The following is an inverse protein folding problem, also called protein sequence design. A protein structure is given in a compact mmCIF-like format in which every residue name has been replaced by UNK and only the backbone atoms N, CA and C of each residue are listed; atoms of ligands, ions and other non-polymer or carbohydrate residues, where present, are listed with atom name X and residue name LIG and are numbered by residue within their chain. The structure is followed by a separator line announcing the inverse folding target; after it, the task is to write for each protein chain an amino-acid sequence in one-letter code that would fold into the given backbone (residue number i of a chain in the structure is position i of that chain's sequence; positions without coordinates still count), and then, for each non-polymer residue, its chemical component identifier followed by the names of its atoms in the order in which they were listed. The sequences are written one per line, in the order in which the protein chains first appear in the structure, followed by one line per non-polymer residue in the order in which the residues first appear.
data_IF_635801873799
#
_entry.id   IF_635801873799
#
_cell.length_a   1.000
_cell.length_b   1.000
_cell.length_c   1.000
_cell.angle_alpha   90.00
_cell.angle_beta   90.00
_cell.angle_gamma   90.00
#
_symmetry.space_group_name_H-M   'P 1'
#
loop_
_entity.id
_entity.type
_entity.pdbx_description
1 polymer ?
#
# COMPACT_ATOMS: atom_id res chain seq x y z
N UNK A 1 44.39 -27.47 24.43
CA UNK A 1 44.29 -27.00 22.87
C UNK A 1 42.61 -27.69 22.22
N UNK A 2 41.62 -26.30 22.47
CA UNK A 2 40.36 -26.85 22.01
C UNK A 2 39.43 -25.24 21.98
N UNK A 3 38.72 -24.63 21.38
CA UNK A 3 37.79 -23.74 20.64
C UNK A 3 38.59 -22.59 20.71
N UNK A 4 38.91 -22.91 19.00
CA UNK A 4 39.11 -21.04 18.51
C UNK A 4 38.25 -21.86 17.64
N UNK A 5 37.21 -21.96 16.90
CA UNK A 5 36.51 -22.10 15.51
C UNK A 5 34.89 -21.85 16.19
N UNK A 6 34.31 -20.78 16.64
CA UNK A 6 33.09 -19.94 16.61
C UNK A 6 33.98 -19.20 15.48
N UNK A 7 34.26 -19.19 14.24
CA UNK A 7 33.40 -19.33 13.41
C UNK A 7 32.12 -17.96 13.20
N UNK A 8 32.66 -17.07 12.50
CA UNK A 8 32.16 -16.72 11.27
C UNK A 8 30.65 -16.47 10.91
N UNK A 9 29.85 -16.13 11.87
CA UNK A 9 28.11 -16.28 11.68
C UNK A 9 27.27 -15.11 11.90
N UNK A 10 28.54 -14.06 11.96
CA UNK A 10 27.56 -12.68 12.48
C UNK A 10 28.14 -11.28 11.60
N UNK A 11 28.69 -11.90 10.22
CA UNK A 11 28.98 -10.65 9.45
C UNK A 11 28.17 -10.88 7.91
N UNK A 12 27.43 -11.83 7.92
CA UNK A 12 26.64 -11.73 6.48
C UNK A 12 25.27 -11.39 6.43
N UNK A 13 24.72 -10.75 7.56
CA UNK A 13 23.44 -10.35 7.85
C UNK A 13 22.62 -9.04 7.84
N UNK A 14 23.28 -7.86 7.57
CA UNK A 14 23.48 -7.03 7.79
C UNK A 14 23.65 -5.77 6.79
N UNK A 15 23.80 -6.32 5.45
CA UNK A 15 24.18 -5.78 4.38
C UNK A 15 23.15 -6.29 3.39
N UNK A 16 21.75 -6.00 3.21
CA UNK A 16 20.99 -6.17 2.71
C UNK A 16 20.84 -4.40 2.98
N UNK A 17 21.68 -3.44 2.16
CA UNK A 17 21.31 -2.20 1.91
C UNK A 17 20.20 -2.39 1.22
N UNK A 18 18.96 -1.46 2.02
CA UNK A 18 18.11 -1.35 1.37
C UNK A 18 17.87 -0.21 0.27
N UNK A 19 18.16 -1.05 -1.20
CA UNK A 19 18.05 -0.38 -2.59
C UNK A 19 16.64 -0.11 -2.58
N UNK A 20 16.81 1.18 -1.79
CA UNK A 20 15.85 2.20 -1.77
C UNK A 20 15.95 2.55 -3.60
N UNK A 21 15.14 1.47 -4.44
CA UNK A 21 14.67 1.71 -5.58
C UNK A 21 14.00 3.36 -5.89
N UNK A 22 14.46 3.78 -6.60
CA UNK A 22 13.96 5.18 -6.87
C UNK A 22 12.57 5.46 -7.09
N UNK A 23 11.85 5.48 -6.01
CA UNK A 23 10.21 5.63 -6.22
C UNK A 23 10.15 6.65 -6.75
N UNK A 24 9.49 6.22 -8.29
CA UNK A 24 8.99 6.96 -9.17
C UNK A 24 8.17 8.08 -8.70
N UNK A 25 7.95 9.43 -8.85
CA UNK A 25 7.86 10.54 -8.30
C UNK A 25 5.79 10.41 -8.31
N UNK A 26 5.42 9.45 -9.17
CA UNK A 26 4.30 9.27 -9.43
C UNK A 26 4.43 8.18 -8.18
N UNK A 27 4.94 7.21 -7.49
CA UNK A 27 4.68 5.85 -6.52
C UNK A 27 4.63 6.75 -5.18
N UNK A 28 5.37 7.89 -5.06
CA UNK A 28 5.64 8.94 -4.00
C UNK A 28 4.34 9.33 -4.04
N UNK A 29 3.66 9.82 -4.56
CA UNK A 29 2.25 10.85 -4.66
C UNK A 29 0.69 9.65 -4.34
N UNK A 30 1.06 8.40 -4.21
CA UNK A 30 0.11 7.40 -3.88
C UNK A 30 0.44 6.57 -2.93
N UNK A 31 1.73 7.22 -1.97
CA UNK A 31 1.32 6.26 -0.58
C UNK A 31 0.36 6.86 0.07
N UNK A 32 -0.19 8.05 -0.07
CA UNK A 32 -1.21 8.55 0.89
C UNK A 32 -2.61 7.42 0.82
N UNK A 33 -2.71 7.05 -0.65
CA UNK A 33 -3.73 5.80 -0.90
C UNK A 33 -3.54 4.85 -0.58
N UNK A 34 -2.43 4.41 -0.87
CA UNK A 34 -2.21 2.47 -0.21
C UNK A 34 -2.32 2.61 1.16
N UNK A 35 -1.78 3.86 2.04
CA UNK A 35 -1.62 3.47 3.68
C UNK A 35 -3.73 3.91 3.85
N UNK A 36 -4.52 4.60 3.58
CA UNK A 36 -5.84 4.25 3.45
C UNK A 36 -6.52 3.21 2.93
N UNK A 37 -5.93 2.54 2.16
CA UNK A 37 -6.45 1.14 1.73
C UNK A 37 -6.12 0.21 2.71
N UNK A 38 -4.79 0.46 3.58
CA UNK A 38 -4.67 -0.25 4.43
C UNK A 38 -5.19 -0.05 5.90
N UNK A 39 -5.11 1.11 6.18
CA UNK A 39 -6.38 1.32 7.53
C UNK A 39 -7.68 0.66 6.92
N UNK A 40 -8.08 0.71 5.76
CA UNK A 40 -10.09 0.27 5.47
C UNK A 40 -9.64 -1.09 5.79
N UNK A 41 -8.37 -1.84 5.34
CA UNK A 41 -8.44 -3.21 5.60
C UNK A 41 -8.32 -3.59 7.22
N UNK A 42 -7.53 -3.05 7.64
CA UNK A 42 -7.81 -2.62 9.30
C UNK A 42 -9.12 -3.03 9.99
N UNK A 43 -9.73 -1.57 9.54
CA UNK A 43 -10.91 -1.62 9.87
C UNK A 43 -11.92 -2.63 9.66
N UNK A 44 -12.12 -3.12 8.12
CA UNK A 44 -12.84 -4.45 8.15
C UNK A 44 -12.22 -5.51 9.00
N UNK A 45 -10.99 -5.98 9.47
CA UNK A 45 -10.79 -6.75 9.81
C UNK A 45 -11.47 -6.80 11.44
N UNK A 46 -11.05 -5.43 12.05
CA UNK A 46 -11.77 -4.73 13.32
C UNK A 46 -13.21 -5.21 13.45
N UNK A 47 -13.83 -4.88 12.82
CA UNK A 47 -15.33 -5.32 12.50
C UNK A 47 -15.92 -6.37 12.36
N UNK A 48 -14.97 -7.42 11.53
CA UNK A 48 -15.09 -8.83 11.84
C UNK A 48 -15.03 -9.66 13.66
N UNK A 49 -14.03 -9.28 13.75
CA UNK A 49 -13.51 -9.54 14.84
C UNK A 49 -14.64 -9.30 16.07
N UNK A 50 -14.78 -8.24 15.69
CA UNK A 50 -16.10 -7.66 17.06
C UNK A 50 -17.29 -8.13 16.81
N UNK A 51 -17.79 -8.74 15.37
CA UNK A 51 -18.73 -9.57 15.37
C UNK A 51 -18.43 -10.79 15.75
N UNK A 52 -17.27 -11.74 15.98
CA UNK A 52 -17.21 -12.62 16.48
C UNK A 52 -16.93 -12.99 17.59
N UNK A 53 -16.78 -11.77 18.67
CA UNK A 53 -16.35 -11.73 19.78
C UNK A 53 -17.53 -11.33 20.69
N UNK A 54 -18.80 -10.54 20.36
CA UNK A 54 -19.63 -10.16 20.77
C UNK A 54 -21.12 -10.63 20.52
N UNK A 55 -21.87 -11.09 21.40
CA UNK A 55 -23.13 -10.78 21.12
C UNK A 55 -23.74 -9.90 20.29
N UNK A 56 -23.75 -9.16 19.61
CA UNK A 56 -24.19 -8.12 19.14
C UNK A 56 -25.82 -7.84 18.57
N UNK A 57 -26.04 -6.87 19.25
CA UNK A 57 -27.40 -6.56 18.83
C UNK A 57 -27.32 -6.87 17.23
N UNK A 58 -28.79 -7.21 16.24
CA UNK A 58 -29.21 -7.45 15.18
C UNK A 58 -28.71 -6.05 14.33
N UNK A 59 -29.35 -4.52 14.91
CA UNK A 59 -29.19 -3.68 15.33
C UNK A 59 -27.63 -3.38 15.01
N UNK A 60 -26.42 -3.66 16.03
CA UNK A 60 -25.19 -3.26 15.38
C UNK A 60 -24.39 -4.15 14.51
N UNK A 61 -25.15 -5.34 14.05
CA UNK A 61 -24.72 -6.24 13.14
C UNK A 61 -24.69 -5.76 11.97
N UNK A 62 -26.46 -5.30 11.48
CA UNK A 62 -26.39 -4.46 10.45
C UNK A 62 -25.67 -3.02 10.18
N UNK A 63 -25.70 -2.46 10.84
CA UNK A 63 -24.55 -1.07 11.11
C UNK A 63 -23.23 -1.48 10.45
N UNK A 64 -22.22 -2.31 11.19
CA UNK A 64 -21.34 -3.11 10.99
C UNK A 64 -20.95 -3.57 9.30
N UNK A 65 -22.58 -4.01 8.73
CA UNK A 65 -22.39 -4.51 7.54
C UNK A 65 -23.02 -3.34 6.73
N UNK A 66 -23.18 -2.30 7.00
CA UNK A 66 -23.52 -1.20 5.82
C UNK A 66 -21.89 -0.64 5.70
N UNK A 67 -20.89 -0.59 7.41
CA UNK A 67 -20.10 0.19 7.30
C UNK A 67 -18.92 -0.52 6.49
N UNK A 68 -18.76 -1.92 6.69
CA UNK A 68 -17.88 -2.76 5.45
C UNK A 68 -18.36 -2.57 4.17
N UNK A 69 -19.27 -2.38 3.90
CA UNK A 69 -19.95 -2.13 2.42
C UNK A 69 -19.43 -1.28 2.02
N UNK A 70 -19.25 0.26 2.99
CA UNK A 70 -19.17 1.53 2.89
C UNK A 70 -18.01 1.40 2.53
N UNK A 71 -16.77 0.74 3.24
CA UNK A 71 -15.15 0.62 3.34
C UNK A 71 -14.91 0.07 2.22
N UNK A 72 -15.52 -1.18 1.49
CA UNK A 72 -15.34 -1.79 0.29
C UNK A 72 -15.84 -0.86 -0.62
N UNK A 73 -16.44 -0.52 -0.80
CA UNK A 73 -16.50 0.65 -1.98
C UNK A 73 -15.77 1.93 -2.00
N UNK A 74 -15.30 2.57 -0.98
CA UNK A 74 -14.21 3.40 -0.24
C UNK A 74 -12.48 2.72 -1.34
N UNK A 75 -12.47 2.02 -0.58
CA UNK A 75 -11.04 0.69 -1.45
C UNK A 75 -11.29 0.77 -2.95
N UNK A 76 -12.42 0.11 -3.53
CA UNK A 76 -12.45 -0.21 -4.88
C UNK A 76 -12.37 1.31 -5.71
N UNK A 77 -12.60 2.55 -5.07
CA UNK A 77 -12.57 4.04 -5.78
C UNK A 77 -11.14 4.03 -5.54
N UNK A 78 -10.32 3.85 -4.51
CA UNK A 78 -8.96 4.61 -4.09
C UNK A 78 -8.19 3.33 -5.21
N UNK A 79 -8.24 2.06 -5.71
CA UNK A 79 -7.44 1.02 -6.54
C UNK A 79 -7.99 1.68 -7.67
N UNK A 80 -8.77 2.15 -8.27
CA UNK A 80 -9.23 2.71 -9.42
C UNK A 80 -8.34 4.09 -10.04
N UNK A 81 -8.48 5.05 -8.89
CA UNK A 81 -7.75 6.07 -9.01
C UNK A 81 -5.99 6.14 -8.97
N UNK A 82 -5.67 4.88 -8.22
CA UNK A 82 -4.55 4.07 -8.25
C UNK A 82 -3.96 3.98 -9.84
N UNK A 83 -4.70 2.98 -10.06
CA UNK A 83 -4.54 2.18 -11.58
C UNK A 83 -4.38 3.10 -12.79
N UNK A 84 -5.84 4.70 -12.36
CA UNK A 84 -5.91 5.60 -13.34
C UNK A 84 -4.34 6.52 -13.26
N UNK A 85 -4.49 6.86 -12.52
CA UNK A 85 -3.10 7.35 -12.10
C UNK A 85 -1.77 7.05 -12.97
N UNK A 86 -1.57 5.62 -12.42
CA UNK A 86 -0.04 4.74 -13.11
C UNK A 86 -0.77 4.96 -14.06
N UNK A 87 -2.02 4.28 -14.91
CA UNK A 87 -2.61 4.21 -16.40
C UNK A 87 -2.37 5.73 -17.35
N UNK A 88 -2.43 7.04 -16.81
CA UNK A 88 -1.81 8.20 -16.74
C UNK A 88 -0.03 8.32 -17.14
N UNK A 89 0.46 7.99 -16.03
CA UNK A 89 1.56 8.30 -15.57
C UNK A 89 2.98 7.45 -16.60
N UNK A 90 2.04 6.23 -17.50
CA UNK A 90 3.13 5.51 -18.27
C UNK A 90 2.41 5.84 -19.56
N UNK A 91 1.62 7.06 -19.63
CA UNK A 91 0.77 7.22 -21.26
C UNK A 91 1.76 8.01 -21.99
N UNK A 92 2.17 6.99 -23.34
CA UNK A 92 3.10 7.94 -24.20
C UNK A 92 2.86 9.18 -24.56
N UNK A 93 1.43 9.74 -24.57
CA UNK A 93 1.48 11.45 -24.98
C UNK A 93 1.99 12.30 -23.78
N UNK A 94 1.70 11.72 -22.10
CA UNK A 94 2.53 12.66 -21.28
C UNK A 94 4.05 12.54 -21.46
N UNK A 95 4.99 11.36 -22.03
CA UNK A 95 6.33 11.57 -22.25
C UNK A 95 6.28 12.23 -23.40
N UNK A 96 5.55 12.25 -24.31
CA UNK A 96 5.73 13.17 -25.42
C UNK A 96 5.58 14.68 -25.22
N UNK A 97 4.61 15.04 -24.52
CA UNK A 97 5.14 16.55 -24.00
C UNK A 97 5.97 17.30 -23.36
N UNK A 98 6.60 16.10 -22.16
CA UNK A 98 7.45 16.28 -21.37
C UNK A 98 9.03 16.51 -22.16
N UNK A 99 9.17 15.77 -23.41
CA UNK A 99 10.19 15.65 -23.96
C UNK A 99 9.93 16.89 -25.31
N UNK A 100 9.06 17.01 -25.82
CA UNK A 100 8.89 18.22 -26.64
C UNK A 100 9.31 19.85 -25.65
N UNK A 101 9.26 20.04 -24.46
CA UNK A 101 9.65 21.13 -23.84
C UNK A 101 11.00 21.09 -23.46
N UNK A 102 11.70 19.93 -23.79
CA UNK A 102 13.63 20.25 -23.01
C UNK A 102 14.07 20.38 -24.72
N UNK A 103 13.61 20.34 -26.09
CA UNK A 103 14.23 20.78 -26.95
C UNK A 103 13.50 22.06 -27.78
N UNK A 104 12.93 22.80 -26.75
CA UNK A 104 12.40 24.05 -27.19
C UNK A 104 13.27 25.13 -26.27
N UNK A 105 14.42 24.81 -25.62
CA UNK A 105 15.41 25.30 -24.73
C UNK A 105 16.71 25.88 -25.71
#
# INVERSE_FOLDING_TARGET
MSLRLTALIFASLCVTFVQAAPIQPVEASLQPMHARIASIEIEIQTLARTKQNLVTSNEDRMLAERKVKSLQSEKRRLEAEIKFAKDIAHSPLVSFIASSNDEAR
#
